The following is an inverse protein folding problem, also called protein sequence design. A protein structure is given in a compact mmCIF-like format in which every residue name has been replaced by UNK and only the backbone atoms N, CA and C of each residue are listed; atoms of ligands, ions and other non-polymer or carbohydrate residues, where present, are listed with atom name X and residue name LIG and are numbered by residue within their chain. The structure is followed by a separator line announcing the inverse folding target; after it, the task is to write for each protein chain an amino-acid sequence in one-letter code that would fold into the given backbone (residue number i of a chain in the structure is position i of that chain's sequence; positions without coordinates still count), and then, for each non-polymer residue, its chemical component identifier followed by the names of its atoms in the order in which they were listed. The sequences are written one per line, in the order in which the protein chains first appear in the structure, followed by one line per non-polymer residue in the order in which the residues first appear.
data_IF_416622702390
#
_entry.id   IF_416622702390
#
_cell.length_a   1.000
_cell.length_b   1.000
_cell.length_c   1.000
_cell.angle_alpha   90.00
_cell.angle_beta   90.00
_cell.angle_gamma   90.00
#
_symmetry.space_group_name_H-M   'P 1'
#
loop_
_entity.id
_entity.type
_entity.pdbx_description
1 polymer ?
#
# COMPACT_ATOMS: atom_id res chain seq x y z
N UNK A 1 34.59 -42.88 27.65
CA UNK A 1 34.12 -41.76 27.72
C UNK A 1 34.60 -40.71 26.48
N UNK A 2 34.04 -40.45 25.20
CA UNK A 2 33.88 -39.61 24.18
C UNK A 2 33.06 -38.66 24.02
N UNK A 3 33.27 -37.30 24.17
CA UNK A 3 32.19 -36.41 24.59
C UNK A 3 31.65 -36.06 23.29
N UNK A 4 30.40 -35.87 22.83
CA UNK A 4 29.83 -35.53 21.31
C UNK A 4 29.68 -34.33 21.64
N UNK A 5 30.05 -33.07 20.86
CA UNK A 5 29.87 -31.65 21.00
C UNK A 5 28.99 -31.64 19.80
N UNK A 6 27.32 -31.34 20.46
CA UNK A 6 26.53 -31.04 19.37
C UNK A 6 26.85 -29.77 18.97
N UNK A 7 27.20 -29.30 17.63
CA UNK A 7 27.31 -27.92 17.13
C UNK A 7 25.94 -28.20 16.99
N UNK A 8 25.18 -26.95 17.02
CA UNK A 8 24.04 -26.68 16.03
C UNK A 8 24.86 -25.45 15.58
N UNK A 9 24.61 -25.82 14.11
CA UNK A 9 24.73 -24.01 13.34
C UNK A 9 23.48 -23.83 12.72
N UNK A 10 23.38 -22.20 13.49
CA UNK A 10 22.06 -21.51 12.86
C UNK A 10 22.52 -21.39 11.19
N UNK A 11 21.06 -22.24 10.76
CA UNK A 11 20.77 -22.15 9.32
C UNK A 11 20.75 -20.72 9.14
N UNK A 12 21.75 -20.31 7.84
CA UNK A 12 21.56 -18.99 7.23
C UNK A 12 20.63 -19.03 6.83
N UNK A 13 19.90 -18.04 7.39
CA UNK A 13 18.18 -17.34 7.12
C UNK A 13 18.75 -16.49 5.74
N UNK A 14 17.80 -17.31 4.67
CA UNK A 14 17.63 -16.58 3.48
C UNK A 14 17.56 -14.89 3.09
N UNK A 15 18.56 -14.16 3.50
CA UNK A 15 18.27 -13.03 2.90
C UNK A 15 17.54 -12.72 2.12
N UNK A 16 15.94 -12.30 1.81
CA UNK A 16 15.73 -11.98 0.83
C UNK A 16 16.43 -10.90 0.06
N UNK A 17 17.15 -10.76 -1.03
CA UNK A 17 17.66 -9.51 -1.21
C UNK A 17 16.70 -8.50 -1.43
N UNK A 18 17.14 -7.39 -0.62
CA UNK A 18 16.77 -6.47 -0.18
C UNK A 18 17.01 -5.43 -2.01
N UNK A 19 16.20 -5.94 -3.12
CA UNK A 19 16.58 -5.60 -4.18
C UNK A 19 15.74 -5.26 -5.26
N UNK A 20 15.24 -3.89 -4.87
CA UNK A 20 14.20 -3.32 -5.80
C UNK A 20 14.39 -3.04 -7.36
N UNK A 21 14.18 -4.19 -7.87
CA UNK A 21 14.29 -4.70 -9.14
C UNK A 21 14.12 -3.24 -9.90
N UNK A 22 14.89 -2.59 -10.65
CA UNK A 22 15.07 -1.73 -10.94
C UNK A 22 13.99 -1.56 -12.44
N UNK A 23 12.70 -0.90 -12.54
CA UNK A 23 11.67 -0.72 -13.73
C UNK A 23 12.01 -0.70 -14.87
N UNK A 24 12.17 -2.14 -15.28
CA UNK A 24 12.70 -2.32 -17.43
C UNK A 24 11.91 -1.67 -18.15
N UNK A 25 12.17 -1.30 -19.16
CA UNK A 25 11.11 -0.58 -20.48
C UNK A 25 10.05 -2.21 -20.59
N UNK A 26 10.21 -2.71 -20.31
CA UNK A 26 9.40 -4.21 -20.17
C UNK A 26 8.20 -3.76 -19.53
N UNK A 27 8.55 -3.56 -18.22
CA UNK A 27 7.67 -3.15 -17.18
C UNK A 27 6.51 -1.58 -17.81
N UNK A 28 7.06 -0.79 -18.60
CA UNK A 28 6.61 0.35 -18.68
C UNK A 28 5.72 -0.11 -19.97
N UNK A 29 6.08 -1.14 -20.92
CA UNK A 29 5.27 -1.43 -21.59
C UNK A 29 3.83 -2.20 -21.52
N UNK A 30 3.95 -3.18 -20.67
CA UNK A 30 3.21 -3.68 -19.64
C UNK A 30 1.48 -3.13 -18.99
N UNK A 31 2.66 -2.02 -18.43
CA UNK A 31 1.93 -0.98 -17.45
C UNK A 31 0.66 -0.29 -18.40
N UNK A 32 1.57 -0.15 -20.05
CA UNK A 32 0.97 0.87 -20.83
C UNK A 32 -0.09 -0.32 -21.25
N UNK A 33 -0.12 -1.72 -21.86
CA UNK A 33 -1.29 -2.29 -22.20
C UNK A 33 -2.27 -2.54 -21.39
N UNK A 34 -1.48 -2.85 -19.54
CA UNK A 34 -2.95 -2.66 -18.40
C UNK A 34 -3.39 -1.58 -18.68
N UNK A 35 -3.11 -0.34 -18.32
CA UNK A 35 -3.85 0.89 -18.84
C UNK A 35 -4.92 0.98 -19.75
N UNK A 36 -4.24 0.39 -20.85
CA UNK A 36 -5.25 0.40 -21.68
C UNK A 36 -6.31 -0.72 -21.73
N UNK A 37 -6.49 -1.84 -21.00
CA UNK A 37 -7.95 -2.24 -19.96
C UNK A 37 -8.13 -2.16 -19.30
N UNK A 38 -7.81 -1.00 -18.63
CA UNK A 38 -8.22 -0.04 -17.19
C UNK A 38 -7.78 -0.62 -16.58
N UNK A 39 -6.63 -1.21 -15.98
CA UNK A 39 -6.15 -1.42 -14.61
C UNK A 39 -5.06 -0.83 -14.45
N UNK A 40 -5.26 -0.63 -13.21
CA UNK A 40 -4.10 0.04 -12.33
C UNK A 40 -3.19 -0.56 -11.56
N UNK A 41 -2.49 -0.62 -11.70
CA UNK A 41 -1.85 -1.67 -10.69
C UNK A 41 -0.75 -1.17 -9.84
N UNK A 42 -1.14 -1.12 -8.60
CA UNK A 42 -0.52 -0.61 -7.02
C UNK A 42 0.78 -2.35 -6.69
N UNK A 43 1.77 -2.05 -7.37
CA UNK A 43 2.41 -3.60 -6.75
C UNK A 43 3.67 -3.44 -5.60
N UNK A 44 3.31 -2.08 -5.45
CA UNK A 44 4.77 -1.61 -4.87
C UNK A 44 4.76 -0.69 -3.18
N UNK A 45 5.20 -0.71 -2.50
CA UNK A 45 5.04 0.95 -1.13
C UNK A 45 4.44 1.43 -1.93
N UNK A 46 3.36 2.13 -0.88
CA UNK A 46 3.12 3.27 -0.86
C UNK A 46 3.61 4.46 -0.56
N UNK A 47 4.22 4.99 -1.22
CA UNK A 47 4.78 6.72 -1.62
C UNK A 47 4.08 7.27 -2.23
N UNK A 48 5.11 8.67 -2.53
CA UNK A 48 4.69 9.69 -3.49
C UNK A 48 4.71 9.88 -4.87
N UNK A 49 6.11 8.60 -5.10
CA UNK A 49 6.35 8.47 -6.61
C UNK A 49 5.03 7.52 -7.34
N UNK A 50 4.43 6.09 -6.60
CA UNK A 50 4.03 5.11 -6.60
C UNK A 50 2.48 6.01 -6.74
N UNK A 51 2.04 6.76 -5.83
CA UNK A 51 0.94 7.32 -5.68
C UNK A 51 0.49 8.92 -6.89
N UNK A 52 1.38 8.86 -6.88
CA UNK A 52 1.61 10.33 -8.47
C UNK A 52 0.85 9.49 -9.55
N UNK A 53 1.81 8.27 -9.57
CA UNK A 53 1.70 7.71 -10.87
C UNK A 53 0.30 6.61 -11.38
N UNK A 54 -0.02 6.92 -10.15
CA UNK A 54 -1.70 5.84 -9.85
C UNK A 54 -2.90 7.22 -10.02
N UNK A 55 -2.79 8.41 -9.46
CA UNK A 55 -3.12 8.86 -9.96
C UNK A 55 -3.87 10.03 -11.15
N UNK A 56 -2.26 9.89 -11.68
CA UNK A 56 -2.34 9.97 -12.99
C UNK A 56 -2.80 8.98 -13.87
N UNK A 57 -2.61 7.74 -13.79
CA UNK A 57 -3.16 6.35 -14.75
C UNK A 57 -4.79 6.95 -14.27
N UNK A 58 -5.38 6.95 -13.31
CA UNK A 58 -6.54 7.29 -13.11
C UNK A 58 -7.56 8.54 -14.05
N UNK A 59 -6.79 9.62 -13.23
CA UNK A 59 -7.12 11.20 -14.40
C UNK A 59 -7.31 10.54 -16.11
N UNK A 60 -6.28 10.03 -16.09
CA UNK A 60 -5.96 9.47 -18.12
C UNK A 60 -7.22 8.92 -18.43
N UNK A 61 -7.38 7.71 -17.56
CA UNK A 61 -8.30 6.63 -17.92
C UNK A 61 -9.56 7.40 -17.70
N UNK A 62 -9.83 8.41 -16.84
CA UNK A 62 -11.03 8.82 -16.96
C UNK A 62 -11.51 10.24 -17.40
N UNK A 63 -10.45 10.51 -18.01
CA UNK A 63 -10.73 12.02 -19.25
C UNK A 63 -10.79 10.90 -20.56
N UNK A 64 -10.20 9.77 -20.96
CA UNK A 64 -10.33 8.85 -22.29
C UNK A 64 -11.85 8.17 -22.00
N UNK A 65 -12.28 7.92 -20.97
CA UNK A 65 -13.89 7.49 -20.66
C UNK A 65 -14.40 7.54 -19.54
N UNK A 66 -15.01 8.62 -18.80
CA UNK A 66 -15.72 9.19 -17.62
C UNK A 66 -16.65 7.93 -17.35
N UNK A 67 -17.16 6.70 -17.94
CA UNK A 67 -18.31 6.05 -17.67
C UNK A 67 -17.70 4.89 -17.22
N UNK A 68 -17.12 4.57 -18.22
CA UNK A 68 -16.58 2.82 -17.76
C UNK A 68 -15.49 2.56 -16.57
N UNK A 69 -15.77 1.60 -15.60
CA UNK A 69 -15.48 1.13 -14.44
C UNK A 69 -13.19 0.94 -14.45
N UNK A 70 -12.76 1.60 -13.30
CA UNK A 70 -11.75 1.06 -13.27
C UNK A 70 -10.88 0.40 -12.66
N UNK A 71 -9.93 -0.61 -12.90
CA UNK A 71 -9.78 -1.56 -11.85
C UNK A 71 -8.40 -1.05 -11.45
N UNK A 72 -8.27 -1.04 -9.59
CA UNK A 72 -7.42 -0.98 -9.23
C UNK A 72 -6.99 -2.03 -8.50
N UNK A 73 -5.69 -2.69 -9.06
CA UNK A 73 -5.36 -4.42 -8.58
C UNK A 73 -3.91 -3.62 -7.01
N UNK A 74 -4.45 -3.78 -5.85
CA UNK A 74 -3.44 -4.07 -4.68
C UNK A 74 -2.73 -5.08 -4.48
N UNK A 75 -1.21 -4.86 -4.62
CA UNK A 75 -0.55 -5.52 -3.97
C UNK A 75 0.87 -4.95 -3.48
N UNK A 76 0.11 -4.33 -1.88
CA UNK A 76 1.28 -3.53 -1.04
C UNK A 76 0.87 -3.72 0.48
N UNK A 77 2.27 -3.34 0.98
CA UNK A 77 3.02 -3.39 2.21
C UNK A 77 1.62 -1.91 3.17
N UNK A 78 1.55 -1.22 1.87
CA UNK A 78 1.11 -0.18 2.57
C UNK A 78 2.10 1.02 2.52
N UNK A 79 2.25 2.06 3.45
CA UNK A 79 3.09 3.18 3.37
C UNK A 79 2.81 4.51 3.69
N UNK A 80 3.43 5.83 3.38
CA UNK A 80 2.97 6.76 3.63
C UNK A 80 0.79 7.00 3.09
N UNK A 81 0.52 7.83 4.80
CA UNK A 81 -0.30 8.02 4.93
C UNK A 81 -1.13 9.30 3.85
N UNK A 82 -0.24 10.09 3.69
CA UNK A 82 -0.21 11.39 2.68
C UNK A 82 -0.46 10.97 1.17
N UNK A 83 0.75 10.43 0.98
CA UNK A 83 0.12 9.19 -0.52
C UNK A 83 -1.06 9.00 -0.59
N UNK A 84 -1.40 7.88 0.18
CA UNK A 84 -2.42 6.90 0.11
C UNK A 84 -3.76 7.54 -0.14
N UNK A 85 -3.51 8.77 0.69
CA UNK A 85 -4.75 9.83 0.68
C UNK A 85 -5.23 10.51 -0.54
N UNK A 86 -3.97 10.79 -1.06
CA UNK A 86 -4.23 11.55 -2.54
C UNK A 86 -4.51 10.40 -3.54
N UNK A 87 -4.26 9.15 -3.79
CA UNK A 87 -4.97 7.98 -4.61
C UNK A 87 -6.41 7.96 -3.98
N UNK A 88 -6.53 8.29 -2.62
CA UNK A 88 -8.14 7.86 -2.17
C UNK A 88 -9.25 9.26 -2.71
N UNK A 89 -8.15 10.45 -2.60
CA UNK A 89 -9.30 11.14 -2.94
C UNK A 89 -9.34 11.83 -4.75
N UNK A 90 -8.31 11.10 -5.39
CA UNK A 90 -8.73 11.40 -6.75
C UNK A 90 -9.50 9.85 -6.83
N UNK A 91 -9.77 8.98 -6.23
CA UNK A 91 -10.52 7.85 -7.24
C UNK A 91 -12.41 8.63 -6.82
N UNK A 92 -12.47 9.57 -5.17
CA UNK A 92 -13.54 10.60 -5.10
C UNK A 92 -13.96 11.73 -6.33
N UNK A 93 -12.85 12.02 -6.89
CA UNK A 93 -12.53 12.97 -7.80
C UNK A 93 -13.40 12.51 -9.11
N UNK A 94 -12.65 11.61 -9.73
CA UNK A 94 -13.41 11.10 -11.11
C UNK A 94 -14.59 10.56 -10.95
N UNK A 95 -15.22 11.02 -11.95
CA UNK A 95 -16.87 10.63 -12.29
C UNK A 95 -17.04 8.29 -12.24
N UNK A 96 -15.60 8.15 -12.00
CA UNK A 96 -15.27 6.33 -12.57
C UNK A 96 -15.63 6.11 -11.40
N UNK A 97 -16.76 4.45 -11.42
CA UNK A 97 -16.46 3.45 -10.71
C UNK A 97 -15.17 2.87 -10.45
N UNK A 98 -13.95 2.89 -9.07
CA UNK A 98 -12.78 1.99 -9.30
C UNK A 98 -13.23 0.85 -8.40
N UNK A 99 -13.24 -0.36 -9.17
CA UNK A 99 -14.01 -1.75 -8.66
C UNK A 99 -11.69 -1.83 -7.69
N UNK A 100 -11.85 -2.16 -6.91
CA UNK A 100 -10.50 -2.79 -6.33
C UNK A 100 -10.43 -3.87 -6.10
N UNK A 101 -9.19 -4.86 -6.52
CA UNK A 101 -8.77 -5.91 -6.77
C UNK A 101 -7.28 -6.39 -5.73
N UNK A 102 -7.53 -7.09 -4.47
CA UNK A 102 -6.14 -7.67 -3.52
C UNK A 102 -6.05 -8.83 -4.33
N UNK A 103 -4.43 -8.58 -5.09
CA UNK A 103 -3.45 -9.72 -4.96
C UNK A 103 -2.17 -9.96 -4.11
N UNK A 104 -2.39 -10.96 -3.31
CA UNK A 104 -1.22 -11.84 -2.57
C UNK A 104 -1.21 -10.97 -0.97
N UNK A 105 -1.15 -9.66 -0.67
CA UNK A 105 -0.81 -8.90 0.09
C UNK A 105 -1.79 -7.39 0.55
N UNK A 106 -2.02 -6.95 1.28
CA UNK A 106 -2.54 -5.53 0.73
C UNK A 106 -2.33 -5.39 3.21
N UNK A 107 -1.88 -4.34 3.19
CA UNK A 107 -1.03 -4.07 4.69
C UNK A 107 -1.70 -2.42 4.12
N UNK A 108 -1.92 -1.77 5.67
CA UNK A 108 -2.01 -0.30 6.03
C UNK A 108 -3.19 0.25 5.32
N UNK A 109 -1.87 1.50 4.30
CA UNK A 109 -2.75 2.24 3.08
C UNK A 109 -3.28 1.10 2.28
N UNK A 110 -2.36 0.42 1.92
CA UNK A 110 -2.69 -0.90 0.64
C UNK A 110 -4.10 -1.57 1.05
N UNK A 111 -4.67 -1.76 2.12
CA UNK A 111 -5.94 -2.41 3.15
C UNK A 111 -6.84 -1.38 2.84
N UNK A 112 -6.46 0.12 3.32
CA UNK A 112 -7.41 1.30 2.98
C UNK A 112 -7.77 1.51 1.73
N UNK A 113 -6.99 1.28 0.72
CA UNK A 113 -7.27 1.71 -0.76
C UNK A 113 -8.22 0.42 -0.90
N UNK A 114 -8.15 -0.96 -0.63
CA UNK A 114 -9.24 -1.79 -0.64
C UNK A 114 -10.40 -1.63 -0.61
N UNK A 115 -10.53 -1.19 0.68
CA UNK A 115 -12.09 -0.85 1.79
C UNK A 115 -12.97 0.53 1.11
N UNK A 116 -12.04 1.55 0.63
CA UNK A 116 -12.36 2.46 0.05
C UNK A 116 -12.79 2.85 -1.75
N UNK A 117 -12.67 1.45 -2.19
CA UNK A 117 -13.06 1.45 -3.08
C UNK A 117 -14.89 0.73 -3.60
N UNK A 118 -14.87 0.80 -4.67
CA UNK A 118 -16.53 1.28 -5.01
C UNK A 118 -17.37 0.34 -4.43
N UNK A 119 -18.61 0.65 -3.77
CA UNK A 119 -19.53 -0.73 -2.55
C UNK A 119 -20.07 -1.46 -3.65
N UNK A 120 -19.68 -2.82 -3.62
CA UNK A 120 -19.90 -3.86 -4.29
C UNK A 120 -18.98 -4.37 -5.37
N UNK A 121 -18.18 -3.76 -5.69
CA UNK A 121 -16.83 -3.90 -6.62
C UNK A 121 -15.94 -3.92 -5.39
N UNK A 122 -15.47 -4.62 -4.78
CA UNK A 122 -14.21 -5.14 -3.22
C UNK A 122 -13.97 -6.33 -3.71
N UNK A 123 -13.06 -6.71 -4.05
CA UNK A 123 -12.24 -8.50 -4.35
C UNK A 123 -11.09 -8.36 -3.54
N UNK A 124 -11.52 -9.70 -3.27
CA UNK A 124 -9.37 -10.38 -2.79
C UNK A 124 -9.44 -11.48 -3.27
N UNK A 125 -8.72 -11.85 -3.95
CA UNK A 125 -8.23 -13.12 -4.37
C UNK A 125 -7.83 -14.45 -2.81
N UNK A 126 -8.74 -15.59 -3.19
CA UNK A 126 -8.70 -16.65 -1.86
C UNK A 126 -6.89 -16.73 -1.37
N UNK A 127 -5.94 -16.77 -1.62
CA UNK A 127 -4.99 -16.74 -0.90
C UNK A 127 -4.24 -15.30 -0.37
N UNK A 128 -5.21 -14.37 -0.80
CA UNK A 128 -4.43 -12.76 -0.22
C UNK A 128 -4.48 -12.63 0.97
N UNK A 129 -3.88 -12.00 1.35
CA UNK A 129 -3.48 -11.43 3.12
C UNK A 129 -4.17 -10.06 3.35
N UNK A 130 -5.19 -9.99 3.92
CA UNK A 130 -5.34 -8.37 4.43
C UNK A 130 -4.78 -7.85 6.03
N UNK A 131 -4.24 -7.03 5.96
CA UNK A 131 -3.76 -6.90 7.16
C UNK A 131 -3.79 -5.38 8.13
N UNK A 132 -4.41 -5.20 9.14
CA UNK A 132 -5.29 -3.95 9.43
C UNK A 132 -4.10 -4.11 10.73
N UNK A 133 -3.78 -2.58 10.84
CA UNK A 133 -2.42 -2.26 11.94
C UNK A 133 -2.79 -0.75 12.07
N UNK A 134 -3.25 -0.31 13.29
CA UNK A 134 -2.74 0.98 13.34
C UNK A 134 -1.88 1.69 12.84
N UNK A 135 -1.87 2.89 12.18
CA UNK A 135 -0.76 3.55 11.72
C UNK A 135 -0.08 4.44 13.05
N UNK A 136 1.55 3.42 12.71
CA UNK A 136 2.72 3.85 12.77
C UNK A 136 3.20 5.57 13.01
N UNK A 137 2.57 6.45 13.62
CA UNK A 137 2.60 7.78 13.65
C UNK A 137 4.22 7.70 14.22
N UNK A 138 5.19 7.91 13.55
CA UNK A 138 6.54 8.23 13.59
C UNK A 138 6.16 9.49 13.85
N UNK A 139 6.22 9.67 15.59
CA UNK A 139 6.65 10.81 16.45
C UNK A 139 8.37 10.78 16.37
N UNK A 140 8.66 11.60 15.50
CA UNK A 140 10.34 11.88 16.07
C UNK A 140 10.39 12.59 17.63
N UNK A 141 10.82 12.02 18.33
CA UNK A 141 11.19 12.34 19.57
C UNK A 141 9.74 12.18 20.62
N UNK A 142 10.07 10.68 21.25
CA UNK A 142 9.71 10.39 22.26
C UNK A 142 10.39 11.23 23.45
N UNK A 143 10.22 12.13 23.43
CA UNK A 143 10.29 12.98 24.68
C UNK A 143 8.99 12.29 25.58
N UNK A 144 9.41 11.66 26.71
CA UNK A 144 8.57 11.00 28.02
C UNK A 144 7.62 12.12 27.97
N UNK A 145 6.09 12.12 28.06
CA UNK A 145 5.18 13.29 28.54
C UNK A 145 5.60 13.22 29.98
N UNK A 146 6.10 14.48 30.51
CA UNK A 146 6.32 14.80 31.72
C UNK A 146 4.91 14.98 32.55
N UNK A 147 4.35 14.33 33.27
CA UNK A 147 3.21 14.37 33.83
C UNK A 147 2.79 15.72 34.19
N UNK A 148 1.58 15.95 33.44
CA UNK A 148 0.98 17.19 33.95
C UNK A 148 0.24 17.62 35.15
N UNK A 149 1.27 17.78 36.07
CA UNK A 149 0.45 18.30 37.42
C UNK A 149 -0.19 19.16 37.88
N UNK A 150 -1.41 19.20 38.02
CA UNK A 150 -2.63 20.05 38.07
C UNK A 150 -1.98 21.26 39.04
N UNK A 151 -1.79 22.55 38.66
CA UNK A 151 -1.64 23.50 39.72
C UNK A 151 -3.15 24.02 39.86
N UNK A 152 -3.62 23.74 41.61
CA UNK A 152 -4.41 24.16 42.47
C UNK A 152 -4.40 25.57 42.08
N UNK A 153 -4.79 26.18 41.74
CA UNK A 153 -5.31 27.74 42.22
C UNK A 153 -5.67 27.77 43.37
N UNK A 154 -5.46 28.43 44.77
CA UNK A 154 -6.54 28.74 45.48
C UNK A 154 -6.60 30.29 45.36
N UNK A 155 -7.76 30.79 45.89
CA UNK A 155 -7.82 32.62 45.97
C UNK A 155 -6.68 33.41 46.79
#
# INVERSE_FOLDING_TARGET
MGTFATGWEPAMSPRAADGDTAPTRFDDHLAAQLLTQRIVFLGTQVDEVSANRVCAQMLLLSAEDPRSDISLYVNSPGGSVTAGLAIYDTMRLIPNDVSTLVMGFAASMGQFLLTVGTRGKRYALPNSRIMMHQPSAGIGGARPISRFRPRTWNS
#
